data_IF_982870224685
#
_entry.id   IF_982870224685
#
_cell.length_a   1.000
_cell.length_b   1.000
_cell.length_c   1.000
_cell.angle_alpha   90.00
_cell.angle_beta   90.00
_cell.angle_gamma   90.00
#
_symmetry.space_group_name_H-M   'P 1'
#
loop_
_entity.id
_entity.type
_entity.pdbx_description
1 polymer ?
#
# COMPACT_ATOMS: atom_id res chain seq x y z
N UNK A 1 -12.30 28.09 47.65
CA UNK A 1 -11.73 27.79 46.75
C UNK A 1 -11.78 26.11 46.31
N UNK A 2 -11.67 25.24 45.68
CA UNK A 2 -11.07 23.75 45.79
C UNK A 2 -10.29 23.96 44.39
N UNK A 3 -9.22 23.25 44.98
CA UNK A 3 -7.92 23.07 43.68
C UNK A 3 -8.45 21.69 42.75
N UNK A 4 -8.46 21.66 41.46
CA UNK A 4 -9.06 20.72 40.90
C UNK A 4 -7.71 19.51 41.24
N UNK A 5 -8.16 18.50 40.97
CA UNK A 5 -7.68 17.09 41.51
C UNK A 5 -6.55 17.22 40.41
N UNK A 6 -5.45 16.76 40.64
CA UNK A 6 -4.21 16.50 39.82
C UNK A 6 -5.01 15.29 39.11
N UNK A 7 -4.99 15.11 37.79
CA UNK A 7 -4.97 13.92 36.98
C UNK A 7 -3.71 12.95 37.01
N UNK A 8 -3.58 11.64 37.64
CA UNK A 8 -2.22 11.03 38.23
C UNK A 8 -2.29 10.33 36.41
N UNK A 9 -1.19 10.86 35.67
CA UNK A 9 -0.51 10.28 34.09
C UNK A 9 -0.52 9.22 34.72
N UNK A 10 -0.84 8.18 34.43
CA UNK A 10 -0.42 6.68 34.90
C UNK A 10 0.53 6.73 33.02
N UNK A 11 1.35 6.67 33.37
CA UNK A 11 2.19 6.46 31.96
C UNK A 11 2.07 4.73 31.55
N UNK A 12 1.08 4.59 31.07
CA UNK A 12 1.18 3.68 29.96
C UNK A 12 2.27 3.41 29.36
N UNK A 13 3.19 2.93 29.89
CA UNK A 13 4.64 2.73 28.91
C UNK A 13 4.05 1.82 27.87
N UNK A 14 3.74 3.20 26.46
CA UNK A 14 3.23 2.88 25.58
C UNK A 14 4.51 2.50 24.75
N UNK A 15 4.15 0.91 24.21
CA UNK A 15 4.80 -0.18 23.02
C UNK A 15 5.04 1.13 21.99
N UNK A 16 6.42 1.59 22.08
CA UNK A 16 6.86 2.59 20.86
C UNK A 16 6.18 1.88 19.52
N UNK A 17 5.38 2.71 18.71
CA UNK A 17 5.11 1.90 17.21
C UNK A 17 6.35 1.58 16.76
N UNK A 18 7.01 -0.08 16.63
CA UNK A 18 7.99 -0.32 15.54
C UNK A 18 7.30 0.07 14.52
N UNK A 19 8.44 0.79 13.85
CA UNK A 19 8.20 0.97 11.89
C UNK A 19 8.35 -0.28 10.99
N UNK A 20 7.69 -0.46 10.51
CA UNK A 20 7.71 -1.44 9.31
C UNK A 20 9.02 -1.78 9.13
N UNK A 21 9.50 -2.98 9.21
CA UNK A 21 10.36 -3.37 9.04
C UNK A 21 10.34 -3.98 7.38
N UNK A 22 11.64 -3.32 6.16
CA UNK A 22 11.61 -4.26 5.12
C UNK A 22 11.63 -5.62 5.26
N UNK A 23 10.97 -6.06 4.35
CA UNK A 23 11.49 -7.70 4.36
C UNK A 23 11.98 -8.41 2.48
N UNK A 24 11.71 -6.69 1.70
CA UNK A 24 12.61 -6.99 0.41
C UNK A 24 14.00 -5.86 1.17
N UNK A 25 15.29 -6.31 -0.08
CA UNK A 25 15.99 -4.92 0.07
C UNK A 25 16.09 -3.64 -0.70
N UNK A 26 14.68 -3.46 -0.59
CA UNK A 26 14.26 -2.06 -1.77
C UNK A 26 14.44 -1.37 -0.29
N UNK A 27 14.13 0.18 -1.35
CA UNK A 27 13.88 0.40 -2.45
C UNK A 27 15.59 0.59 -3.00
N UNK A 28 16.25 0.05 -3.94
CA UNK A 28 17.61 0.25 -4.31
C UNK A 28 17.66 1.87 -4.35
N UNK A 29 17.57 2.33 -3.49
CA UNK A 29 17.38 3.99 -3.99
C UNK A 29 18.19 4.75 -4.80
N UNK A 30 18.29 5.64 -5.47
CA UNK A 30 19.05 6.71 -6.22
C UNK A 30 18.95 7.54 -5.28
N UNK A 31 20.67 8.31 -4.95
CA UNK A 31 21.01 9.18 -3.99
C UNK A 31 19.75 10.64 -4.27
N UNK A 32 19.65 10.49 -2.78
CA UNK A 32 18.49 12.12 -2.65
C UNK A 32 16.99 12.24 -2.97
N UNK A 33 16.54 11.16 -2.72
CA UNK A 33 14.99 10.30 -2.56
C UNK A 33 15.15 9.59 -0.92
N UNK A 34 13.78 10.93 -0.65
CA UNK A 34 13.33 10.10 0.71
C UNK A 34 12.07 9.34 0.17
N UNK A 35 12.56 7.66 0.38
CA UNK A 35 11.17 6.90 0.53
C UNK A 35 10.79 6.57 1.87
N UNK A 36 9.02 6.24 1.55
CA UNK A 36 8.55 6.14 2.35
C UNK A 36 7.95 4.58 1.95
N UNK A 37 7.76 3.25 3.05
CA UNK A 37 7.92 2.29 3.40
C UNK A 37 5.93 1.60 4.41
N UNK A 38 5.44 0.97 3.18
CA UNK A 38 4.04 0.47 3.83
C UNK A 38 4.18 -0.97 3.81
N UNK A 39 3.46 -1.54 4.64
CA UNK A 39 3.65 -3.42 4.35
C UNK A 39 2.03 -3.32 4.84
N UNK A 40 1.48 -4.03 4.39
CA UNK A 40 0.39 -5.05 4.71
C UNK A 40 0.46 -6.38 4.31
N UNK A 41 -0.17 -7.52 5.51
CA UNK A 41 -0.15 -8.94 5.68
C UNK A 41 -1.38 -9.04 4.40
N UNK A 42 -1.63 -9.80 3.52
CA UNK A 42 -2.66 -9.73 2.87
C UNK A 42 -3.10 -10.79 3.22
N UNK A 43 -4.49 -11.01 3.50
CA UNK A 43 -5.85 -11.37 3.45
C UNK A 43 -6.80 -11.23 2.81
N UNK A 44 -8.03 -12.10 2.57
CA UNK A 44 -8.92 -11.77 2.13
C UNK A 44 -9.69 -10.52 2.24
N UNK A 45 -10.15 -9.58 1.17
CA UNK A 45 -10.30 -8.28 1.70
C UNK A 45 -11.66 -8.40 0.91
N UNK A 46 -13.03 -7.57 1.19
CA UNK A 46 -14.33 -7.67 0.40
C UNK A 46 -14.61 -6.04 -0.39
N UNK A 47 -13.99 -5.38 -0.09
CA UNK A 47 -13.47 -4.03 -0.87
C UNK A 47 -12.36 -3.45 -1.00
N UNK A 48 -12.16 -2.68 -1.89
CA UNK A 48 -10.77 -1.34 -1.58
C UNK A 48 -11.47 -0.20 -2.46
N UNK A 49 -10.58 0.56 -1.95
CA UNK A 49 -10.93 2.10 -2.82
C UNK A 49 -9.25 2.51 -2.75
N UNK A 50 -9.05 3.43 -4.24
CA UNK A 50 -7.75 3.73 -4.78
C UNK A 50 -7.41 5.20 -4.16
N UNK A 51 -6.48 5.71 -3.61
CA UNK A 51 -6.10 6.75 -3.37
C UNK A 51 -5.52 7.43 -4.41
N UNK A 52 -5.88 8.11 -5.42
CA UNK A 52 -5.17 8.95 -6.33
C UNK A 52 -4.86 10.66 -6.39
N UNK A 53 -3.86 10.59 -6.75
CA UNK A 53 -3.40 12.23 -7.45
C UNK A 53 -2.73 12.48 -8.45
N UNK A 54 -4.28 13.52 -9.02
CA UNK A 54 -3.92 13.10 -10.86
C UNK A 54 -4.12 11.49 -11.29
N UNK A 55 -3.11 11.65 -12.42
CA UNK A 55 -3.25 10.32 -12.77
C UNK A 55 -3.01 9.04 -12.11
N UNK A 56 -1.92 9.53 -10.99
CA UNK A 56 -1.01 8.31 -9.87
C UNK A 56 -2.19 7.69 -9.07
N UNK A 57 -1.87 6.69 -8.76
CA UNK A 57 -1.98 5.79 -8.29
C UNK A 57 -1.47 5.69 -6.48
N UNK A 58 -1.92 6.66 -5.92
CA UNK A 58 -0.47 6.47 -4.52
C UNK A 58 -0.52 5.72 -2.78
N UNK A 59 -2.08 5.41 -3.23
CA UNK A 59 -2.70 4.12 -2.80
C UNK A 59 -3.73 2.95 -2.12
N UNK A 60 -3.39 2.37 -1.64
CA UNK A 60 -4.59 1.41 -1.36
C UNK A 60 -5.44 1.74 0.09
N UNK A 61 -6.61 1.65 0.34
CA UNK A 61 -7.61 1.23 1.21
C UNK A 61 -8.40 -0.23 1.08
N UNK A 62 -7.71 -1.10 2.03
CA UNK A 62 -8.60 -2.48 2.01
C UNK A 62 -9.40 -2.78 3.41
N UNK A 63 -10.74 -2.96 2.91
CA UNK A 63 -11.32 -3.24 3.50
C UNK A 63 -12.09 -4.62 3.93
N UNK A 64 -11.89 -4.99 5.35
CA UNK A 64 -12.25 -6.71 5.48
C UNK A 64 -13.57 -7.17 5.59
N UNK A 65 -13.92 -8.30 5.79
CA UNK A 65 -15.29 -8.69 6.13
C UNK A 65 -15.61 -8.38 7.84
N UNK A 66 -14.82 -7.74 8.34
CA UNK A 66 -14.80 -7.30 10.20
C UNK A 66 -14.73 -6.15 10.13
N UNK A 67 -15.17 -5.03 8.94
CA UNK A 67 -14.63 -3.84 9.09
C UNK A 67 -13.66 -3.28 9.58
N UNK A 68 -12.24 -4.49 9.74
CA UNK A 68 -11.42 -3.45 9.66
C UNK A 68 -10.51 -3.07 8.23
N UNK A 69 -9.72 -2.06 8.39
CA UNK A 69 -8.94 -1.30 7.00
C UNK A 69 -7.72 -1.53 7.59
N UNK A 70 -7.02 -1.82 6.36
CA UNK A 70 -5.49 -1.24 5.78
C UNK A 70 -5.40 -0.72 5.29
N UNK A 71 -4.42 0.09 5.25
CA UNK A 71 -3.42 1.08 4.17
C UNK A 71 -2.15 0.33 3.53
N UNK A 72 -2.00 0.80 2.15
CA UNK A 72 -0.93 0.58 1.73
C UNK A 72 -0.81 1.65 0.58
N UNK A 73 0.88 1.93 0.60
CA UNK A 73 1.35 3.45 -0.30
C UNK A 73 0.87 4.56 0.78
N UNK A 74 0.47 6.11 0.35
CA UNK A 74 0.03 6.78 0.91
C UNK A 74 -1.16 7.23 0.10
N UNK A 75 -2.11 6.97 1.28
CA UNK A 75 -4.08 7.31 1.46
C UNK A 75 -3.85 8.28 1.95
N UNK A 76 -4.85 9.67 0.73
CA UNK A 76 -5.38 10.54 1.30
C UNK A 76 -6.66 10.47 1.30
N UNK A 77 -7.45 10.25 2.52
CA UNK A 77 -9.05 9.75 2.68
C UNK A 77 -9.73 10.91 1.97
N UNK A 78 -9.61 12.26 1.69
CA UNK A 78 -10.49 13.14 0.97
C UNK A 78 -10.45 12.70 -1.03
N UNK A 79 -9.02 12.08 -1.53
CA UNK A 79 -8.65 11.92 -2.92
C UNK A 79 -9.11 10.26 -2.83
N UNK A 80 -10.23 9.53 -2.13
CA UNK A 80 -10.38 8.21 -2.47
C UNK A 80 -11.58 8.20 -3.37
N UNK A 81 -11.07 6.99 -4.41
CA UNK A 81 -12.46 6.46 -5.04
C UNK A 81 -13.58 6.02 -4.50
N UNK A 82 -14.38 5.81 -5.24
CA UNK A 82 -15.28 4.89 -4.80
C UNK A 82 -15.33 3.32 -4.77
N UNK A 83 -15.98 2.62 -3.43
CA UNK A 83 -15.29 1.38 -3.47
C UNK A 83 -15.50 0.60 -4.54
N UNK A 84 -14.73 -0.32 -4.61
CA UNK A 84 -14.89 -1.71 -5.63
C UNK A 84 -14.96 -2.91 -5.01
N UNK A 85 -15.74 -3.53 -5.33
CA UNK A 85 -16.08 -4.87 -4.81
C UNK A 85 -14.77 -5.79 -5.22
N UNK A 86 -14.32 -6.94 -4.09
CA UNK A 86 -13.41 -7.22 -4.19
C UNK A 86 -13.70 -8.97 -4.30
N UNK A 87 -13.08 -9.72 -5.33
CA UNK A 87 -13.14 -10.87 -5.43
C UNK A 87 -11.86 -12.29 -4.67
N UNK A 88 -12.15 -13.78 -4.54
CA UNK A 88 -11.23 -14.39 -3.95
C UNK A 88 -9.94 -14.35 -4.62
N UNK A 89 -9.92 -13.83 -5.99
CA UNK A 89 -8.72 -14.28 -6.54
C UNK A 89 -7.97 -13.40 -6.23
N UNK A 90 -7.72 -12.13 -5.61
CA UNK A 90 -6.89 -11.06 -5.44
C UNK A 90 -6.87 -9.57 -6.37
N UNK A 91 -6.12 -8.62 -6.50
CA UNK A 91 -6.31 -7.76 -7.37
C UNK A 91 -4.58 -7.86 -8.39
N UNK A 92 -4.84 -7.42 -9.59
CA UNK A 92 -4.11 -7.14 -10.31
C UNK A 92 -3.68 -5.81 -10.76
N UNK A 93 -2.37 -5.43 -10.69
CA UNK A 93 -1.61 -4.14 -10.23
C UNK A 93 -0.58 -3.86 -11.58
N UNK A 94 -0.83 -2.80 -12.16
CA UNK A 94 0.04 -2.15 -13.07
C UNK A 94 0.88 -1.14 -12.83
N UNK A 95 2.01 -1.61 -12.88
CA UNK A 95 3.23 -0.35 -12.65
C UNK A 95 3.95 -0.14 -13.83
N UNK A 96 4.27 1.34 -14.48
CA UNK A 96 4.77 1.84 -15.50
C UNK A 96 5.62 3.26 -15.57
N UNK A 97 6.69 3.27 -16.77
CA UNK A 97 7.94 4.49 -16.49
C UNK A 97 6.82 5.57 -16.88
N UNK A 98 6.44 6.23 -15.80
CA UNK A 98 5.97 7.82 -15.72
C UNK A 98 6.91 8.62 -15.48
N UNK A 99 7.31 9.46 -17.06
CA UNK A 99 8.55 10.54 -16.03
C UNK A 99 9.52 10.33 -16.08
N UNK A 100 10.37 8.62 -16.23
CA UNK A 100 11.42 7.66 -16.21
C UNK A 100 11.16 7.52 -14.70
N UNK A 101 10.09 7.62 -14.08
CA UNK A 101 9.67 7.17 -12.76
C UNK A 101 8.83 5.57 -12.74
N UNK A 102 9.11 4.81 -12.19
CA UNK A 102 8.18 3.48 -12.08
C UNK A 102 6.93 3.94 -11.30
N UNK A 103 5.72 4.12 -11.66
CA UNK A 103 4.20 4.37 -10.97
C UNK A 103 3.06 3.44 -11.03
N UNK A 104 2.00 3.19 -10.03
CA UNK A 104 1.36 2.38 -10.41
C UNK A 104 0.30 3.38 -10.75
N UNK A 105 -0.13 2.60 -12.09
CA UNK A 105 -1.22 3.36 -12.85
C UNK A 105 -2.34 2.52 -12.73
N UNK A 106 -2.61 1.12 -12.99
CA UNK A 106 -3.87 0.91 -12.68
C UNK A 106 -3.85 -0.21 -11.39
N UNK A 107 -4.59 -0.35 -10.94
CA UNK A 107 -5.68 -1.80 -9.95
C UNK A 107 -6.82 -2.15 -10.44
N UNK A 108 -7.26 -3.73 -10.80
CA UNK A 108 -7.82 -4.02 -11.71
C UNK A 108 -8.28 -5.28 -10.92
N UNK A 109 -9.34 -5.38 -10.32
CA UNK A 109 -10.10 -7.25 -9.85
C UNK A 109 -10.27 -7.46 -10.30
N UNK A 110 -10.71 -7.69 -12.05
CA UNK A 110 -10.75 -8.49 -12.60
C UNK A 110 -9.40 -8.68 -13.58
N UNK A 111 -9.13 -10.41 -13.86
CA UNK A 111 -7.77 -10.71 -14.67
C UNK A 111 -7.89 -10.00 -15.80
N UNK A 112 -7.05 -9.02 -16.25
CA UNK A 112 -6.86 -8.36 -17.41
C UNK A 112 -7.07 -9.40 -18.76
N UNK A 113 -7.53 -8.84 -19.63
CA UNK A 113 -7.44 -9.77 -21.00
C UNK A 113 -6.83 -9.54 -21.36
N UNK A 114 -6.43 -8.20 -22.25
CA UNK A 114 -4.97 -8.36 -22.66
C UNK A 114 -3.67 -7.51 -22.13
N UNK A 115 -2.12 -8.45 -21.96
CA UNK A 115 -1.41 -8.18 -21.98
C UNK A 115 -1.59 -8.22 -19.97
N UNK A 116 -1.78 -9.73 -19.61
CA UNK A 116 -2.03 -9.69 -18.44
C UNK A 116 -0.81 -10.10 -17.85
N UNK A 117 0.42 -10.06 -18.57
CA UNK A 117 1.95 -10.53 -18.22
C UNK A 117 2.17 -9.44 -17.96
N UNK A 118 1.85 -8.10 -17.89
CA UNK A 118 2.53 -7.06 -17.15
C UNK A 118 1.85 -6.74 -16.27
N UNK A 119 0.85 -7.23 -15.46
CA UNK A 119 -0.02 -7.03 -14.16
C UNK A 119 1.13 -7.98 -13.42
N UNK A 120 1.01 -7.22 -11.76
CA UNK A 120 1.11 -8.26 -10.51
C UNK A 120 0.27 -8.28 -10.58
N UNK A 121 -0.38 -9.53 -10.51
CA UNK A 121 -1.13 -10.63 -9.31
C UNK A 121 -0.89 -10.60 -8.29
N UNK A 122 -1.48 -9.57 -7.36
CA UNK A 122 -1.40 -10.09 -6.14
C UNK A 122 -2.82 -10.57 -5.13
N UNK A 123 -2.47 -12.02 -5.25
CA UNK A 123 -3.20 -12.70 -4.49
C UNK A 123 -3.35 -12.41 -2.67
N UNK A 124 -5.08 -12.80 -2.23
CA UNK A 124 -4.90 -12.24 -0.63
C UNK A 124 -4.28 -13.70 0.55
N UNK A 125 -2.77 -13.58 -0.03
CA UNK A 125 -2.00 -14.19 0.25
C UNK A 125 -0.38 -13.64 0.77
N UNK A 126 0.45 -13.53 1.84
CA UNK A 126 1.93 -13.41 1.69
C UNK A 126 1.54 -11.86 2.19
N UNK A 127 2.64 -11.06 1.84
CA UNK A 127 2.72 -9.83 1.99
C UNK A 127 3.07 -8.75 1.08
N UNK A 128 2.65 -8.07 0.97
CA UNK A 128 3.09 -6.73 -0.02
C UNK A 128 3.41 -5.31 0.70
N UNK A 129 4.44 -4.89 -0.18
CA UNK A 129 5.51 -3.85 0.35
C UNK A 129 5.19 -2.70 -0.62
N UNK A 130 5.06 -1.48 0.02
CA UNK A 130 4.87 -0.64 -1.26
C UNK A 130 5.74 0.77 -0.57
N UNK A 131 6.91 0.59 -1.33
CA UNK A 131 7.99 1.73 -1.28
C UNK A 131 7.76 2.72 -2.29
N UNK A 132 7.18 4.08 -1.66
CA UNK A 132 6.91 5.39 -2.42
C UNK A 132 7.64 6.54 -1.83
N UNK A 133 7.93 7.42 -3.09
CA UNK A 133 8.85 8.95 -2.71
C UNK A 133 7.85 9.80 -3.80
N UNK A 134 8.22 11.10 -3.83
CA UNK A 134 7.11 12.44 -4.39
C UNK A 134 7.21 11.72 -5.99
N UNK A 135 8.15 10.81 -6.60
CA UNK A 135 8.08 10.77 -8.12
C UNK A 135 7.98 9.30 -8.43
N UNK A 136 8.34 8.18 -7.32
CA UNK A 136 7.92 7.08 -8.03
C UNK A 136 7.41 6.20 -6.72
N UNK A 137 6.99 4.73 -7.00
CA UNK A 137 7.23 3.81 -6.32
C UNK A 137 7.24 2.57 -7.11
N UNK A 138 7.55 1.24 -5.72
CA UNK A 138 7.63 0.14 -6.02
C UNK A 138 6.84 -1.10 -4.99
N UNK A 139 6.45 -1.96 -6.10
CA UNK A 139 5.76 -3.23 -4.99
C UNK A 139 6.45 -4.12 -4.94
N UNK A 140 6.76 -4.89 -3.91
CA UNK A 140 7.20 -5.97 -3.79
C UNK A 140 6.51 -6.79 -3.14
N UNK A 141 5.89 -7.89 -4.29
CA UNK A 141 4.76 -8.79 -3.56
C UNK A 141 5.69 -9.95 -2.60
N UNK A 142 5.70 -10.51 -1.59
CA UNK A 142 6.49 -11.77 -0.72
C UNK A 142 5.89 -12.63 -1.22
N UNK A 143 5.34 -13.09 -1.50
CA UNK A 143 4.81 -14.48 -2.28
C UNK A 143 5.94 -15.56 -2.84
N UNK A 144 6.98 -15.38 -3.01
CA UNK A 144 7.60 -15.72 -3.58
C UNK A 144 7.97 -15.21 -5.31
N UNK A 145 7.46 -13.81 -5.45
CA UNK A 145 7.87 -13.50 -7.06
C UNK A 145 7.69 -11.99 -6.82
N UNK A 146 8.96 -11.75 -7.09
CA UNK A 146 9.22 -10.21 -7.54
C UNK A 146 9.02 -9.52 -8.91
N UNK A 147 8.43 -8.08 -8.77
CA UNK A 147 8.44 -7.71 -10.74
C UNK A 147 10.00 -7.17 -10.52
N UNK A 148 10.44 -7.65 -11.72
CA UNK A 148 11.62 -6.98 -11.74
C UNK A 148 11.24 -5.67 -12.38
N UNK A 149 12.00 -4.64 -11.83
CA UNK A 149 12.59 -3.52 -12.09
C UNK A 149 13.03 -4.10 -13.92
N UNK A 150 12.31 -3.67 -14.69
CA UNK A 150 13.49 -3.71 -16.46
C UNK A 150 14.69 -2.47 -16.33
N UNK A 151 15.22 -2.94 -16.92
CA UNK A 151 16.56 -1.69 -17.02
C UNK A 151 16.00 -0.54 -18.06
#
# INVERSE_FOLDING_TARGET
MAEPPQADYVASAGLIPRLPQPASSYPRGKRGEAFYLSVIKLRPATSMRLSVNGRRITGLLLIYQDGAEDTLGRVCLAKLQPPERLYEDGIWILAEQVDKYPQVVRVVVEKPGRNADRYLHVRWQGQLEWWSSARQCELHYLQGQTLPARP
#
